data_IF_683091420142
#
_entry.id   IF_683091420142
#
_cell.length_a   1.000
_cell.length_b   1.000
_cell.length_c   1.000
_cell.angle_alpha   90.00
_cell.angle_beta   90.00
_cell.angle_gamma   90.00
#
_symmetry.space_group_name_H-M   'P 1'
#
loop_
_entity.id
_entity.type
_entity.pdbx_description
1 polymer ?
#
# COMPACT_ATOMS: atom_id res chain seq x y z
N UNK A 1 19.47 51.92 11.19
CA UNK A 1 18.40 52.01 12.37
C UNK A 1 19.04 51.03 13.05
N UNK A 2 19.55 51.40 14.65
CA UNK A 2 20.20 50.32 15.28
C UNK A 2 19.02 49.56 16.37
N UNK A 3 18.47 48.23 15.89
CA UNK A 3 17.80 47.55 17.23
C UNK A 3 18.38 47.32 18.37
N UNK A 4 17.84 47.53 19.55
CA UNK A 4 18.62 47.01 20.69
C UNK A 4 18.09 45.80 21.43
N UNK A 5 18.74 44.68 21.96
CA UNK A 5 18.63 43.49 22.38
C UNK A 5 17.95 43.86 23.97
N UNK A 6 16.78 43.19 24.69
CA UNK A 6 16.57 43.09 25.56
C UNK A 6 16.37 41.97 26.01
N UNK A 7 17.27 41.39 26.88
CA UNK A 7 17.08 40.92 27.85
C UNK A 7 16.12 40.55 29.22
N UNK A 8 15.29 39.39 28.86
CA UNK A 8 14.23 38.71 30.27
C UNK A 8 14.91 37.57 31.12
N UNK A 9 15.22 37.45 32.10
CA UNK A 9 14.99 36.41 33.36
C UNK A 9 14.45 35.41 33.01
N UNK A 10 14.65 34.23 33.61
CA UNK A 10 14.00 33.02 34.20
C UNK A 10 13.84 33.26 35.83
N UNK A 11 12.88 32.69 35.98
CA UNK A 11 12.44 31.39 36.97
C UNK A 11 11.44 30.15 36.69
N UNK A 12 11.85 28.82 37.09
CA UNK A 12 11.27 27.84 37.38
C UNK A 12 11.44 26.67 36.14
N UNK A 13 12.29 26.21 37.72
CA UNK A 13 12.14 24.59 37.70
C UNK A 13 12.08 23.94 38.88
N UNK A 14 11.59 22.75 38.75
CA UNK A 14 11.42 21.57 39.58
C UNK A 14 12.00 20.58 39.59
N UNK A 15 12.90 20.18 40.96
CA UNK A 15 13.63 19.36 41.20
C UNK A 15 13.82 17.64 40.30
N UNK A 16 15.21 17.32 39.80
CA UNK A 16 15.27 15.91 39.52
C UNK A 16 15.19 14.92 40.87
N UNK A 17 14.06 13.90 40.71
CA UNK A 17 14.34 13.24 41.91
C UNK A 17 14.94 11.83 41.13
N UNK A 18 16.30 11.15 41.49
CA UNK A 18 17.42 10.16 41.78
C UNK A 18 16.69 8.79 42.53
N UNK A 19 15.87 7.77 41.67
CA UNK A 19 15.38 6.55 42.32
C UNK A 19 16.77 6.24 42.29
N UNK A 20 17.39 5.26 43.22
CA UNK A 20 18.46 3.86 43.32
C UNK A 20 17.48 2.56 42.53
N UNK A 21 17.74 1.73 41.44
CA UNK A 21 17.46 0.39 41.28
C UNK A 21 18.23 -0.56 41.94
N UNK A 22 18.25 -1.61 42.44
CA UNK A 22 19.07 -2.30 42.72
C UNK A 22 19.31 -3.34 41.60
N UNK A 23 20.83 -3.95 41.26
CA UNK A 23 20.45 -4.36 40.37
C UNK A 23 20.84 -6.54 40.65
N UNK A 24 20.17 -6.77 39.64
CA UNK A 24 19.60 -8.61 39.83
C UNK A 24 21.04 -8.70 38.45
N UNK A 25 21.67 -9.68 39.09
CA UNK A 25 22.83 -10.53 38.20
C UNK A 25 22.15 -11.22 37.26
N UNK A 26 22.05 -11.23 35.69
CA UNK A 26 22.08 -12.41 35.12
C UNK A 26 22.98 -13.70 34.85
N UNK A 27 22.71 -14.78 34.78
CA UNK A 27 23.83 -16.05 34.86
C UNK A 27 23.00 -16.51 33.42
N UNK A 28 23.80 -16.40 32.34
CA UNK A 28 23.55 -17.04 31.26
C UNK A 28 24.38 -18.81 31.11
N UNK A 29 23.77 -19.76 31.01
CA UNK A 29 24.62 -20.91 31.01
C UNK A 29 23.97 -21.91 29.73
N UNK A 30 24.60 -21.48 28.47
CA UNK A 30 24.10 -22.65 27.04
C UNK A 30 24.61 -23.58 27.38
N UNK A 31 23.62 -24.36 26.57
CA UNK A 31 23.78 -26.04 26.58
C UNK A 31 23.85 -26.63 25.09
N UNK A 32 24.03 -26.66 24.18
CA UNK A 32 23.60 -26.97 22.99
C UNK A 32 23.31 -28.63 23.04
N UNK A 33 22.05 -28.75 22.36
CA UNK A 33 21.55 -30.25 21.92
C UNK A 33 21.43 -29.80 20.17
N UNK A 34 21.96 -30.86 19.68
CA UNK A 34 21.58 -31.35 18.51
C UNK A 34 20.55 -32.41 17.94
N UNK A 35 19.14 -31.61 17.99
CA UNK A 35 18.12 -32.76 17.48
C UNK A 35 18.54 -32.88 15.81
N UNK A 36 18.55 -34.27 15.33
CA UNK A 36 18.49 -34.28 13.77
C UNK A 36 16.88 -34.81 13.60
N UNK A 37 16.34 -33.95 12.56
CA UNK A 37 15.04 -34.52 11.64
C UNK A 37 15.74 -35.07 10.76
N UNK A 38 15.37 -36.45 10.38
CA UNK A 38 15.38 -37.01 8.86
C UNK A 38 13.86 -36.72 7.80
N UNK A 39 14.91 -35.83 7.02
CA UNK A 39 13.72 -35.59 6.10
C UNK A 39 13.70 -37.20 4.78
N UNK A 40 12.49 -37.69 5.15
CA UNK A 40 12.18 -38.54 4.13
C UNK A 40 12.42 -37.69 2.22
N UNK A 41 12.62 -37.56 1.40
CA UNK A 41 12.63 -36.91 0.44
C UNK A 41 11.75 -37.58 -0.67
N UNK A 42 10.79 -36.30 -1.16
CA UNK A 42 10.32 -36.99 -2.26
C UNK A 42 11.17 -37.30 -3.85
N UNK A 43 10.82 -38.74 -4.50
CA UNK A 43 11.76 -39.24 -5.20
C UNK A 43 11.20 -38.74 -6.77
N UNK A 44 11.07 -37.61 -7.23
CA UNK A 44 11.32 -37.08 -8.34
C UNK A 44 12.27 -35.70 -8.74
N UNK A 45 12.93 -34.86 -7.98
CA UNK A 45 13.39 -34.35 -8.81
C UNK A 45 15.71 -34.38 -8.78
N UNK A 46 15.94 -34.37 -9.50
CA UNK A 46 17.21 -34.35 -9.25
C UNK A 46 18.22 -33.23 -8.67
N UNK A 47 19.81 -33.52 -8.28
CA UNK A 47 20.35 -32.75 -8.06
C UNK A 47 20.76 -31.11 -8.26
N UNK A 48 19.84 -29.80 -7.24
CA UNK A 48 20.26 -28.56 -7.54
C UNK A 48 21.51 -28.39 -6.48
N UNK A 49 22.66 -27.60 -6.39
CA UNK A 49 23.47 -27.30 -5.90
C UNK A 49 23.68 -26.42 -4.57
N UNK A 50 24.33 -27.00 -3.89
CA UNK A 50 25.05 -25.71 -2.79
C UNK A 50 24.15 -25.08 -1.92
N UNK A 51 24.75 -25.15 -0.42
CA UNK A 51 24.11 -24.80 0.29
C UNK A 51 25.01 -23.77 1.60
N UNK A 52 24.39 -22.72 1.64
CA UNK A 52 24.79 -21.71 2.64
C UNK A 52 23.36 -21.95 3.89
N UNK A 53 23.98 -22.65 4.85
CA UNK A 53 23.53 -22.24 6.16
C UNK A 53 23.51 -21.53 6.77
N UNK A 54 22.59 -20.19 7.19
CA UNK A 54 22.99 -19.12 8.64
C UNK A 54 22.44 -19.43 9.67
N UNK A 55 22.69 -19.71 10.29
CA UNK A 55 22.66 -19.96 11.76
C UNK A 55 21.78 -19.04 12.38
N UNK A 56 20.37 -19.82 12.55
CA UNK A 56 19.96 -19.00 13.65
C UNK A 56 20.11 -19.18 15.31
N UNK A 57 20.47 -18.68 15.73
CA UNK A 57 20.20 -18.37 17.29
C UNK A 57 19.11 -18.59 17.69
N UNK A 58 18.63 -19.43 18.39
CA UNK A 58 17.42 -19.03 19.37
C UNK A 58 17.95 -19.08 21.27
N UNK A 59 17.85 -17.70 22.03
CA UNK A 59 18.15 -17.79 23.08
C UNK A 59 16.85 -18.20 24.17
N UNK A 60 16.16 -19.34 24.29
CA UNK A 60 15.43 -19.07 25.29
C UNK A 60 15.52 -18.49 26.65
N UNK A 61 14.90 -17.96 26.96
CA UNK A 61 15.46 -17.24 28.56
C UNK A 61 14.19 -17.93 29.79
N UNK A 62 14.46 -18.98 30.31
CA UNK A 62 14.04 -19.82 30.98
C UNK A 62 13.79 -18.97 32.42
N UNK A 63 12.61 -18.15 32.69
CA UNK A 63 12.24 -17.78 33.90
C UNK A 63 11.58 -18.81 35.05
N UNK A 64 12.61 -19.33 35.52
CA UNK A 64 12.01 -20.30 36.66
C UNK A 64 11.27 -19.45 37.47
N UNK A 65 9.66 -19.18 37.87
CA UNK A 65 9.01 -18.94 39.43
C UNK A 65 8.59 -19.70 40.05
N UNK A 66 9.23 -20.03 40.97
CA UNK A 66 9.28 -20.68 42.21
C UNK A 66 7.82 -20.20 43.32
N UNK A 67 6.62 -20.72 43.38
CA UNK A 67 5.37 -20.79 44.05
C UNK A 67 5.03 -21.66 44.86
N UNK A 68 4.72 -22.05 46.13
CA UNK A 68 4.80 -22.83 47.27
C UNK A 68 3.45 -23.32 46.89
N UNK A 69 3.13 -24.55 46.54
CA UNK A 69 1.77 -25.10 46.74
C UNK A 69 0.62 -26.02 47.64
N UNK A 70 -0.50 -25.82 47.68
CA UNK A 70 -1.23 -26.73 48.82
C UNK A 70 -2.35 -27.21 47.96
N UNK A 71 -3.00 -28.80 47.79
CA UNK A 71 -4.16 -29.68 48.06
C UNK A 71 -5.03 -29.82 46.86
N UNK A 72 -5.58 -30.61 46.58
CA UNK A 72 -6.57 -31.66 45.90
C UNK A 72 -7.97 -30.67 46.64
N UNK A 73 -8.64 -30.56 45.54
CA UNK A 73 -10.68 -31.44 45.99
C UNK A 73 -10.84 -31.73 44.63
N UNK A 74 -11.97 -32.69 45.04
CA UNK A 74 -12.34 -33.81 43.80
C UNK A 74 -13.83 -33.27 43.42
N UNK A 75 -14.36 -34.42 43.19
CA UNK A 75 -16.00 -33.95 42.78
C UNK A 75 -16.53 -33.00 41.79
N UNK A 76 -17.41 -32.82 40.88
CA UNK A 76 -18.06 -34.39 40.07
C UNK A 76 -19.17 -33.84 39.15
N UNK A 77 -19.67 -35.04 38.24
CA UNK A 77 -20.34 -35.27 36.73
C UNK A 77 -21.67 -34.78 37.20
N UNK A 78 -22.79 -34.97 36.29
CA UNK A 78 -23.25 -35.13 35.39
C UNK A 78 -23.46 -33.42 34.40
N UNK A 79 -23.30 -33.32 32.89
CA UNK A 79 -24.01 -34.62 32.02
C UNK A 79 -25.78 -34.51 31.83
N UNK A 80 -26.55 -33.70 30.55
CA UNK A 80 -27.73 -34.78 30.38
C UNK A 80 -28.06 -34.22 28.82
N UNK A 81 -28.82 -34.80 28.02
CA UNK A 81 -28.79 -35.52 26.99
C UNK A 81 -30.33 -35.31 26.27
N UNK A 82 -30.07 -35.13 25.23
CA UNK A 82 -31.34 -35.07 24.10
C UNK A 82 -31.66 -34.50 22.80
N UNK A 83 -31.23 -35.39 21.83
CA UNK A 83 -32.08 -36.45 21.24
C UNK A 83 -33.24 -36.09 20.50
N UNK A 84 -32.94 -36.85 18.60
CA UNK A 84 -33.71 -36.50 17.88
C UNK A 84 -34.39 -35.61 16.86
N UNK A 85 -34.43 -36.01 15.63
CA UNK A 85 -35.28 -35.20 14.45
C UNK A 85 -34.63 -35.42 13.23
N UNK A 86 -35.14 -36.85 12.56
CA UNK A 86 -34.55 -37.14 11.16
C UNK A 86 -35.23 -36.63 10.16
N UNK A 87 -34.57 -36.42 9.07
CA UNK A 87 -35.70 -36.54 7.76
C UNK A 87 -34.81 -37.14 6.78
N UNK A 88 -35.27 -37.52 5.82
CA UNK A 88 -34.75 -38.61 4.59
C UNK A 88 -34.91 -37.81 3.61
N UNK A 89 -33.51 -37.63 2.44
CA UNK A 89 -33.20 -38.65 1.27
C UNK A 89 -34.31 -38.27 -0.11
N UNK A 90 -33.56 -37.36 -0.98
CA UNK A 90 -34.13 -38.04 -2.52
C UNK A 90 -32.90 -37.98 -3.52
N UNK A 91 -32.45 -39.03 -4.15
CA UNK A 91 -31.67 -39.40 -5.52
C UNK A 91 -32.64 -39.06 -6.71
N UNK A 92 -31.53 -38.13 -7.43
CA UNK A 92 -31.73 -38.51 -8.77
C UNK A 92 -30.47 -38.68 -9.69
N UNK A 93 -30.70 -39.26 -10.58
CA UNK A 93 -28.96 -39.89 -11.36
C UNK A 93 -29.83 -39.46 -12.96
N UNK A 94 -29.86 -39.07 -14.21
CA UNK A 94 -28.18 -39.43 -14.78
C UNK A 94 -28.45 -39.21 -16.32
N UNK A 95 -27.03 -39.65 -16.86
CA UNK A 95 -26.73 -39.56 -18.36
C UNK A 95 -26.33 -38.54 -18.72
N UNK A 96 -25.58 -38.26 -20.25
CA UNK A 96 -24.62 -39.03 -20.35
C UNK A 96 -24.32 -38.62 -22.25
N UNK A 97 -23.64 -38.44 -22.37
CA UNK A 97 -23.35 -38.52 -24.13
C UNK A 97 -21.60 -37.87 -24.22
N UNK A 98 -21.12 -39.07 -25.51
CA UNK A 98 -19.83 -39.33 -25.42
C UNK A 98 -19.26 -39.16 -26.73
N UNK A 99 -18.33 -38.24 -27.00
CA UNK A 99 -17.49 -37.83 -27.96
C UNK A 99 -16.23 -37.09 -28.51
N UNK A 100 -15.00 -37.52 -28.80
CA UNK A 100 -13.75 -37.83 -29.10
C UNK A 100 -13.47 -35.74 -29.31
N UNK A 101 -12.46 -35.85 -29.10
CA UNK A 101 -11.03 -36.79 -28.92
C UNK A 101 -10.00 -35.75 -29.85
N UNK A 102 -8.61 -35.37 -28.79
CA UNK A 102 -8.00 -34.61 -29.37
C UNK A 102 -7.89 -33.24 -30.13
N UNK A 103 -6.57 -32.91 -29.66
CA UNK A 103 -5.40 -32.56 -29.05
C UNK A 103 -4.79 -31.37 -28.81
N UNK A 104 -4.42 -30.88 -28.06
CA UNK A 104 -3.17 -30.38 -27.38
C UNK A 104 -2.78 -29.67 -26.20
N UNK A 105 -1.27 -29.45 -25.81
CA UNK A 105 -0.79 -29.58 -24.22
C UNK A 105 -0.68 -28.31 -24.11
N UNK A 106 -0.39 -27.95 -22.72
CA UNK A 106 -1.27 -27.90 -21.81
C UNK A 106 -0.58 -26.87 -20.37
N UNK A 107 -1.28 -26.55 -19.95
CA UNK A 107 -1.73 -25.51 -18.34
C UNK A 107 -2.13 -25.97 -17.60
N UNK A 108 -1.87 -27.21 -16.25
CA UNK A 108 -2.39 -28.09 -15.49
C UNK A 108 -2.94 -26.84 -14.43
N UNK A 109 -4.29 -27.19 -14.56
CA UNK A 109 -5.03 -26.28 -13.28
C UNK A 109 -5.56 -27.55 -12.25
N UNK A 110 -4.63 -27.66 -11.17
CA UNK A 110 -4.61 -29.29 -10.52
C UNK A 110 -3.37 -28.79 -9.02
N UNK A 111 -3.93 -28.41 -7.95
CA UNK A 111 -3.15 -28.76 -7.00
C UNK A 111 -1.77 -28.07 -6.52
N UNK A 112 -1.22 -27.26 -5.50
CA UNK A 112 -1.63 -27.63 -4.01
C UNK A 112 -1.74 -26.37 -3.51
N UNK A 113 -1.93 -26.24 -2.39
CA UNK A 113 -2.65 -25.32 -1.40
C UNK A 113 -1.61 -24.53 -1.37
N UNK A 114 -1.33 -23.74 -1.55
CA UNK A 114 -0.72 -22.36 -1.47
C UNK A 114 -1.14 -20.99 0.15
N UNK A 115 -1.62 -21.86 0.69
CA UNK A 115 -2.06 -20.72 1.95
C UNK A 115 -1.60 -19.07 2.26
N UNK A 116 -1.01 -18.52 1.27
CA UNK A 116 -0.67 -16.99 1.48
C UNK A 116 -2.01 -16.33 1.18
N UNK A 117 -3.48 -16.25 1.69
CA UNK A 117 -4.25 -15.43 1.72
C UNK A 117 -3.91 -14.41 3.59
N UNK A 118 -4.19 -13.53 3.58
CA UNK A 118 -3.61 -13.03 4.42
C UNK A 118 -4.84 -12.53 5.91
N UNK A 119 -4.85 -13.97 6.09
CA UNK A 119 -5.62 -14.08 7.06
C UNK A 119 -5.20 -13.23 8.36
N UNK A 120 -5.70 -12.26 8.89
CA UNK A 120 -5.49 -11.35 9.93
C UNK A 120 -6.32 -11.89 11.07
N UNK A 121 -6.04 -13.36 11.28
CA UNK A 121 -6.80 -13.82 12.31
C UNK A 121 -6.17 -14.02 13.96
N UNK A 122 -7.11 -13.31 14.24
CA UNK A 122 -6.95 -13.50 16.24
C UNK A 122 -6.44 -14.87 16.36
N UNK A 123 -5.01 -15.15 16.60
CA UNK A 123 -4.99 -16.62 17.02
C UNK A 123 -4.47 -16.37 18.44
N UNK A 124 -4.38 -16.78 19.11
CA UNK A 124 -3.21 -16.61 20.43
C UNK A 124 -2.24 -17.44 20.67
N UNK A 125 -1.04 -16.10 21.04
CA UNK A 125 0.09 -16.62 21.44
C UNK A 125 1.61 -16.66 20.17
N UNK A 126 0.76 -15.39 19.14
CA UNK A 126 1.56 -14.92 18.29
C UNK A 126 2.13 -13.16 18.71
N UNK A 127 3.47 -13.02 18.86
CA UNK A 127 3.09 -11.37 19.05
C UNK A 127 2.78 -10.90 17.24
N UNK A 128 1.88 -9.99 17.59
CA UNK A 128 1.06 -9.48 16.23
C UNK A 128 2.17 -8.10 15.97
N UNK A 129 3.13 -8.93 15.10
CA UNK A 129 3.54 -7.53 14.43
C UNK A 129 2.31 -6.90 13.87
N UNK A 130 2.09 -5.08 14.00
CA UNK A 130 1.07 -4.41 13.73
C UNK A 130 1.74 -3.84 12.10
N UNK A 131 0.24 -3.75 11.78
CA UNK A 131 0.49 -3.53 10.12
C UNK A 131 1.23 -2.16 9.76
N UNK A 132 2.34 -2.42 8.66
CA UNK A 132 2.99 -1.74 8.31
C UNK A 132 2.91 -0.37 7.44
N UNK A 133 2.91 0.34 7.28
CA UNK A 133 1.91 1.48 5.78
C UNK A 133 3.64 2.19 5.66
N UNK A 134 4.14 2.28 4.05
CA UNK A 134 4.45 3.10 4.09
C UNK A 134 3.79 4.25 3.31
N UNK A 135 3.66 5.86 3.87
CA UNK A 135 3.29 6.61 3.43
C UNK A 135 3.83 8.01 2.75
N UNK A 136 3.60 8.23 1.28
CA UNK A 136 4.23 8.89 0.62
C UNK A 136 3.59 9.76 -0.16
N UNK A 137 3.65 11.01 -1.17
CA UNK A 137 3.13 11.58 -1.92
C UNK A 137 3.75 12.33 -2.83
N UNK A 138 3.18 13.68 -3.88
CA UNK A 138 3.76 14.41 -4.74
C UNK A 138 3.18 16.01 -4.21
N UNK A 139 2.62 16.22 -3.58
CA UNK A 139 2.55 17.70 -3.14
C UNK A 139 3.71 17.94 -2.47
N UNK A 140 4.10 16.56 -1.17
CA UNK A 140 5.75 17.01 -0.88
C UNK A 140 5.45 16.80 1.38
N UNK A 141 6.63 16.57 1.72
CA UNK A 141 6.59 15.95 2.86
C UNK A 141 5.55 16.81 4.14
N UNK A 142 5.51 17.86 3.84
CA UNK A 142 5.15 19.30 4.54
C UNK A 142 3.51 19.96 4.39
N UNK A 143 3.21 18.94 3.36
CA UNK A 143 1.89 19.19 2.83
C UNK A 143 0.62 18.57 4.02
N UNK A 144 -0.59 19.07 3.63
CA UNK A 144 -1.63 19.12 4.82
C UNK A 144 -2.45 18.01 4.24
N UNK A 145 -2.37 17.39 3.35
CA UNK A 145 -2.86 16.15 2.72
C UNK A 145 -2.11 15.37 3.61
N UNK A 146 -0.61 14.93 3.71
CA UNK A 146 -0.26 14.00 3.63
C UNK A 146 0.28 13.93 5.62
N UNK A 147 0.33 14.99 5.92
CA UNK A 147 -0.25 15.04 8.13
C UNK A 147 -1.72 14.53 8.07
N UNK A 148 -2.51 14.91 7.40
CA UNK A 148 -3.82 14.60 7.65
C UNK A 148 -4.29 12.68 7.52
N UNK A 149 -3.39 12.26 6.30
CA UNK A 149 -3.09 10.89 6.25
C UNK A 149 -2.25 10.19 7.30
N UNK A 150 -1.56 10.37 7.13
CA UNK A 150 -0.46 10.42 8.48
C UNK A 150 -1.64 10.08 9.83
N UNK A 151 -2.19 10.82 10.45
CA UNK A 151 -3.20 11.17 11.61
C UNK A 151 -3.87 10.40 11.58
N UNK A 152 -4.63 10.16 10.55
CA UNK A 152 -5.50 8.60 10.13
C UNK A 152 -4.82 7.07 9.81
N UNK A 153 -3.75 6.91 9.48
CA UNK A 153 -3.37 5.70 9.26
C UNK A 153 -2.57 5.27 10.60
N UNK A 154 -1.94 5.93 11.64
CA UNK A 154 -0.83 5.88 12.82
C UNK A 154 -2.14 5.09 13.95
N UNK A 155 -3.21 5.44 13.61
CA UNK A 155 -4.76 4.48 14.51
C UNK A 155 -4.49 2.90 14.47
N UNK A 156 -4.15 3.07 12.91
CA UNK A 156 -4.15 1.08 12.48
C UNK A 156 -3.10 0.34 12.47
N UNK A 157 -2.10 1.22 11.85
CA UNK A 157 -0.75 0.84 11.32
C UNK A 157 0.54 1.39 12.28
N UNK A 158 1.71 0.95 11.75
CA UNK A 158 2.94 1.67 12.00
C UNK A 158 3.28 2.30 10.61
N UNK A 159 2.96 3.77 10.82
CA UNK A 159 3.59 4.50 9.50
C UNK A 159 4.67 4.82 9.45
N UNK A 160 5.58 4.69 7.99
CA UNK A 160 6.94 4.58 8.15
C UNK A 160 6.44 6.53 6.65
N UNK A 161 6.73 7.58 7.10
CA UNK A 161 6.62 8.49 5.82
C UNK A 161 7.92 8.49 5.07
N UNK A 162 8.12 8.80 3.73
CA UNK A 162 8.85 9.26 3.08
C UNK A 162 7.91 9.81 1.94
N UNK A 163 8.55 11.15 1.67
CA UNK A 163 7.90 11.69 0.56
C UNK A 163 9.20 12.96 -0.22
N UNK A 164 8.71 13.69 -0.90
CA UNK A 164 9.83 14.56 -1.36
C UNK A 164 9.37 15.94 -0.94
N UNK A 165 10.98 16.33 -1.24
CA UNK A 165 11.08 17.89 -0.11
C UNK A 165 10.25 18.86 -1.06
N UNK A 166 9.71 18.62 -2.22
CA UNK A 166 8.78 20.03 -2.51
C UNK A 166 7.84 19.16 -3.56
N UNK A 167 7.04 19.93 -3.80
CA UNK A 167 6.13 19.54 -5.08
C UNK A 167 6.48 19.10 -6.27
N UNK A 168 5.99 18.15 -6.58
CA UNK A 168 6.52 17.01 -7.73
C UNK A 168 5.01 16.96 -8.37
N UNK A 169 4.06 17.71 -8.51
CA UNK A 169 2.77 17.77 -9.72
C UNK A 169 3.07 17.75 -11.32
N UNK A 170 2.42 16.89 -11.58
CA UNK A 170 2.31 16.61 -13.31
C UNK A 170 3.98 15.77 -13.72
N UNK A 171 4.49 15.45 -12.64
CA UNK A 171 5.68 14.44 -12.65
C UNK A 171 5.22 13.10 -13.64
N UNK A 172 4.41 12.74 -13.34
CA UNK A 172 4.23 11.46 -14.17
C UNK A 172 5.60 10.10 -13.26
N UNK A 173 5.57 9.43 -13.87
CA UNK A 173 6.09 7.86 -13.16
C UNK A 173 7.99 8.42 -12.92
N UNK A 174 8.26 9.19 -13.25
CA UNK A 174 9.78 10.00 -13.09
C UNK A 174 10.56 8.98 -12.07
N UNK A 175 11.39 8.57 -12.51
CA UNK A 175 12.66 8.53 -12.03
C UNK A 175 14.01 9.21 -11.99
N UNK A 176 14.97 9.15 -11.15
CA UNK A 176 16.35 10.04 -10.56
C UNK A 176 17.19 9.15 -11.15
N UNK A 177 17.33 8.73 -12.15
CA UNK A 177 18.91 7.82 -12.62
C UNK A 177 20.06 8.55 -13.04
N UNK A 178 20.56 9.47 -13.27
CA UNK A 178 21.73 10.78 -13.91
C UNK A 178 22.12 11.36 -12.60
N UNK A 179 21.35 11.30 -11.19
CA UNK A 179 22.62 11.88 -10.34
C UNK A 179 22.24 11.50 -8.91
N UNK A 180 22.93 11.84 -7.99
CA UNK A 180 22.24 10.67 -6.83
C UNK A 180 21.17 11.79 -5.65
N UNK A 181 20.37 10.76 -5.44
CA UNK A 181 18.87 11.23 -4.62
C UNK A 181 19.39 11.47 -3.15
N UNK A 182 19.61 12.55 -2.89
CA UNK A 182 19.46 13.27 -1.26
C UNK A 182 18.80 13.21 -0.53
N UNK A 183 18.57 12.93 0.93
CA UNK A 183 17.10 12.60 1.61
C UNK A 183 18.31 12.81 3.29
N UNK A 184 17.27 12.98 3.66
CA UNK A 184 17.14 13.83 5.38
C UNK A 184 16.08 13.32 6.24
N UNK A 185 16.21 12.91 7.59
CA UNK A 185 15.26 13.28 8.70
C UNK A 185 14.81 13.88 8.96
N UNK A 186 13.65 14.03 8.68
CA UNK A 186 12.56 15.47 9.54
C UNK A 186 11.75 15.50 10.10
N UNK A 187 11.56 16.43 11.49
CA UNK A 187 10.39 16.48 12.58
C UNK A 187 8.93 17.46 11.61
N UNK A 188 7.86 16.80 11.22
CA UNK A 188 6.99 17.37 11.08
C UNK A 188 6.13 17.88 11.89
N UNK A 189 6.35 19.21 12.01
CA UNK A 189 5.76 19.91 13.04
C UNK A 189 5.06 19.40 14.48
N UNK A 190 5.88 18.77 14.91
CA UNK A 190 5.93 17.62 16.09
C UNK A 190 4.44 16.63 15.98
N UNK A 191 3.89 16.24 14.73
CA UNK A 191 2.94 14.93 14.01
C UNK A 191 4.08 13.57 14.02
N UNK A 192 4.91 13.75 13.15
CA UNK A 192 5.36 12.88 12.98
C UNK A 192 7.13 13.05 12.28
N UNK A 193 8.00 11.88 12.54
CA UNK A 193 9.49 12.19 11.99
C UNK A 193 9.09 11.54 10.88
N UNK A 194 10.21 11.57 9.52
CA UNK A 194 9.70 10.96 8.29
C UNK A 194 11.06 11.38 7.29
N UNK A 195 11.02 10.58 6.18
CA UNK A 195 12.40 11.09 5.36
C UNK A 195 12.03 11.84 4.28
N UNK A 196 12.30 12.82 4.53
CA UNK A 196 12.77 13.88 3.25
C UNK A 196 13.48 13.64 2.39
N UNK A 197 12.54 13.62 0.96
CA UNK A 197 13.58 13.49 -0.15
C UNK A 197 13.82 14.57 -1.35
N UNK A 198 15.00 14.14 -1.61
CA UNK A 198 15.42 15.61 -2.73
C UNK A 198 15.35 14.93 -4.14
N UNK A 199 14.09 14.51 -4.62
CA UNK A 199 13.79 13.18 -5.64
C UNK A 199 12.08 13.25 -6.25
N UNK A 200 11.81 12.61 -6.95
CA UNK A 200 10.28 12.10 -7.28
C UNK A 200 9.91 11.28 -6.41
N UNK A 201 8.39 11.08 -6.47
CA UNK A 201 7.19 10.20 -5.53
C UNK A 201 7.50 9.04 -5.68
N UNK A 202 8.29 8.64 -6.92
CA UNK A 202 8.72 7.33 -6.79
C UNK A 202 10.03 6.98 -6.63
N UNK A 203 11.10 7.47 -6.88
CA UNK A 203 12.32 7.37 -5.71
C UNK A 203 12.05 7.58 -4.45
N UNK A 204 10.97 8.35 -3.66
CA UNK A 204 10.77 7.84 -2.15
C UNK A 204 10.60 6.81 -1.95
N UNK A 205 9.44 6.06 -2.86
CA UNK A 205 9.03 4.74 -2.32
C UNK A 205 10.38 3.60 -2.65
N UNK A 206 11.12 3.68 -3.62
CA UNK A 206 12.08 3.11 -3.91
C UNK A 206 13.52 3.04 -2.82
N UNK A 207 13.72 4.40 -2.30
CA UNK A 207 14.61 4.43 -1.07
C UNK A 207 13.64 4.01 0.05
N UNK A 208 12.52 3.91 0.40
CA UNK A 208 11.81 3.08 1.41
C UNK A 208 12.02 1.79 1.44
N UNK A 209 11.77 1.18 0.08
CA UNK A 209 12.17 -0.31 0.07
C UNK A 209 13.18 -0.64 0.03
N UNK A 210 14.19 0.43 -0.24
CA UNK A 210 15.85 -0.12 -0.67
C UNK A 210 16.13 -0.22 0.52
N UNK A 211 15.52 0.01 1.78
CA UNK A 211 16.23 -0.40 3.27
C UNK A 211 16.56 0.73 3.83
N UNK A 212 15.72 2.17 3.88
CA UNK A 212 15.86 2.98 4.70
C UNK A 212 15.49 2.79 6.29
N UNK A 213 14.67 2.04 6.83
CA UNK A 213 14.69 1.26 7.73
C UNK A 213 14.71 0.09 8.08
N UNK A 214 15.19 -0.62 7.23
CA UNK A 214 15.24 -2.05 7.19
C UNK A 214 14.11 -3.30 7.34
N UNK A 215 12.70 -2.55 7.43
CA UNK A 215 11.99 -3.52 7.88
C UNK A 215 11.06 -3.55 6.88
N UNK A 216 10.39 -4.05 5.70
CA UNK A 216 9.12 -4.17 4.37
C UNK A 216 7.90 -4.05 5.13
N UNK A 217 7.08 -2.69 4.73
CA UNK A 217 6.33 -2.03 4.83
C UNK A 217 5.66 -3.62 4.11
N UNK A 218 4.01 -3.31 4.60
CA UNK A 218 2.89 -4.63 4.05
C UNK A 218 2.11 -4.28 2.74
N UNK A 219 1.69 -2.83 3.02
CA UNK A 219 0.87 -1.44 2.17
C UNK A 219 1.87 -0.42 1.84
N UNK A 220 1.96 0.29 0.45
CA UNK A 220 2.00 1.36 0.37
C UNK A 220 1.18 2.51 0.18
N UNK A 221 0.90 3.68 0.69
CA UNK A 221 -0.44 4.68 0.49
C UNK A 221 0.36 5.67 0.02
N UNK A 222 -0.42 6.42 -0.97
CA UNK A 222 0.10 8.01 -1.43
C UNK A 222 -1.19 8.54 -1.35
N UNK A 223 -0.58 9.97 -0.97
CA UNK A 223 -1.84 10.93 -0.75
C UNK A 223 -1.60 11.67 0.93
N UNK A 224 -2.64 12.34 1.06
CA UNK A 224 -3.64 12.81 0.38
C UNK A 224 -3.73 14.03 -1.27
N UNK A 225 -3.78 13.95 -2.00
CA UNK A 225 -3.43 14.66 -2.92
C UNK A 225 -4.36 16.06 -2.89
N UNK A 226 -3.90 17.04 -3.55
CA UNK A 226 -4.32 18.24 -3.98
C UNK A 226 -5.05 18.50 -5.00
N UNK A 227 -5.98 17.58 -5.68
CA UNK A 227 -6.47 17.55 -6.71
C UNK A 227 -7.01 16.35 -7.07
N UNK A 228 -7.75 16.13 -8.08
CA UNK A 228 -8.20 14.85 -8.55
C UNK A 228 -7.62 13.88 -9.37
N UNK A 229 -6.97 12.47 -9.61
CA UNK A 229 -6.35 11.70 -10.34
C UNK A 229 -7.32 10.74 -10.85
N UNK A 230 -8.22 11.35 -11.82
CA UNK A 230 -9.21 10.78 -12.51
C UNK A 230 -9.04 11.11 -14.04
N UNK A 231 -9.40 9.28 -14.64
CA UNK A 231 -9.55 9.91 -15.79
C UNK A 231 -7.84 9.78 -16.89
N UNK A 232 -7.44 9.99 -17.37
CA UNK A 232 -6.45 9.80 -17.94
C UNK A 232 -5.10 10.68 -17.43
N UNK A 233 -5.72 11.68 -16.50
CA UNK A 233 -4.77 12.44 -15.91
C UNK A 233 -4.09 11.21 -14.75
N UNK A 234 -4.51 9.88 -14.49
CA UNK A 234 -3.85 9.02 -13.49
C UNK A 234 -2.59 9.02 -13.90
N UNK A 235 -2.19 8.92 -15.47
CA UNK A 235 -1.03 8.96 -16.01
C UNK A 235 0.00 10.07 -16.21
N UNK A 236 -0.55 11.24 -15.47
CA UNK A 236 0.14 12.02 -15.21
C UNK A 236 0.85 12.32 -13.87
N UNK A 237 -0.10 11.44 -13.08
CA UNK A 237 -0.04 11.87 -11.15
C UNK A 237 1.33 11.07 -10.87
N UNK A 238 2.07 11.85 -10.04
CA UNK A 238 2.94 11.61 -8.84
C UNK A 238 2.62 11.20 -7.39
N UNK A 239 1.40 11.68 -7.52
CA UNK A 239 0.75 10.77 -6.41
C UNK A 239 0.40 8.93 -7.14
N UNK A 240 -0.26 8.72 -7.75
CA UNK A 240 -0.50 7.63 -8.30
C UNK A 240 0.85 6.67 -8.65
N UNK A 241 2.08 7.69 -9.28
CA UNK A 241 3.03 7.22 -9.60
C UNK A 241 3.72 6.48 -8.65
N UNK A 242 3.86 7.01 -7.07
CA UNK A 242 3.93 6.02 -6.06
C UNK A 242 3.45 5.20 -5.38
N UNK A 243 1.80 4.84 -5.84
CA UNK A 243 1.49 3.17 -5.34
C UNK A 243 1.81 2.57 -6.73
N UNK A 244 1.61 2.78 -7.75
CA UNK A 244 2.91 1.87 -9.10
C UNK A 244 3.76 1.41 -8.53
N UNK A 245 4.25 2.72 -8.31
CA UNK A 245 5.88 1.96 -7.50
C UNK A 245 6.13 0.81 -6.78
N UNK A 246 4.83 1.31 -5.67
CA UNK A 246 4.98 0.16 -4.59
C UNK A 246 4.68 -1.06 -5.19
N UNK A 247 3.23 -1.41 -6.07
CA UNK A 247 3.05 -2.61 -6.77
C UNK A 247 4.01 -3.34 -8.26
N UNK A 248 4.59 -2.56 -8.49
CA UNK A 248 5.71 -2.70 -9.28
C UNK A 248 7.11 -3.92 -8.12
N UNK A 249 7.45 -3.35 -6.96
CA UNK A 249 8.20 -3.84 -5.92
C UNK A 249 7.41 -5.23 -5.61
N UNK A 250 6.19 -5.06 -5.68
CA UNK A 250 5.54 -6.14 -5.34
C UNK A 250 4.86 -6.21 -3.31
N UNK A 251 4.24 -5.11 -3.51
CA UNK A 251 3.27 -4.56 -2.69
C UNK A 251 1.77 -4.71 -3.35
N UNK A 252 0.85 -4.41 -2.24
CA UNK A 252 -0.16 -3.91 -2.70
C UNK A 252 -0.30 -2.18 -2.29
N UNK A 253 -0.75 -1.01 -3.20
CA UNK A 253 -0.64 0.15 -3.00
C UNK A 253 -2.25 0.74 -3.32
N UNK A 254 -2.68 1.94 -2.32
CA UNK A 254 -3.25 2.64 -2.62
C UNK A 254 -3.30 4.52 -2.88
N UNK A 255 -3.83 4.95 -4.13
CA UNK A 255 -2.99 6.21 -3.76
C UNK A 255 -4.50 6.88 -3.86
N UNK A 256 -4.43 8.25 -2.95
CA UNK A 256 -5.83 8.74 -2.19
C UNK A 256 -5.55 10.26 -2.77
N UNK A 257 -6.68 10.86 -3.48
CA UNK A 257 -6.50 11.76 -3.59
C UNK A 257 -8.08 12.82 -3.03
N UNK A 258 -7.86 14.00 -3.01
CA UNK A 258 -9.16 14.93 -2.65
C UNK A 258 -9.42 16.15 -3.93
N UNK A 259 -10.58 16.58 -4.14
CA UNK A 259 -10.97 17.35 -4.90
C UNK A 259 -10.76 18.70 -4.88
N UNK A 260 -9.90 19.32 -5.87
CA UNK A 260 -9.74 21.09 -5.42
C UNK A 260 -10.67 21.56 -5.39
N UNK A 261 -10.72 22.39 -4.37
CA UNK A 261 -11.87 23.41 -3.95
C UNK A 261 -10.77 24.70 -2.64
N UNK A 262 -11.46 25.52 -2.83
CA UNK A 262 -11.04 26.51 -1.48
C UNK A 262 -10.99 26.33 -0.47
N UNK A 263 -11.60 25.73 0.52
CA UNK A 263 -11.78 25.29 1.73
C UNK A 263 -11.58 23.34 1.31
N UNK A 264 -10.03 22.94 1.33
CA UNK A 264 -9.72 21.45 1.52
C UNK A 264 -10.15 21.03 3.05
N UNK A 265 -11.10 20.22 2.88
CA UNK A 265 -11.37 19.05 4.42
C UNK A 265 -10.27 18.08 4.00
N UNK A 266 -8.99 18.27 4.15
CA UNK A 266 -8.09 16.62 4.45
C UNK A 266 -8.07 15.85 5.69
N UNK A 267 -8.84 16.92 6.70
CA UNK A 267 -8.97 16.02 8.12
C UNK A 267 -10.44 14.72 7.86
N UNK A 268 -11.29 15.31 7.14
CA UNK A 268 -12.36 14.76 6.91
C UNK A 268 -11.98 13.43 5.62
N UNK A 269 -11.52 13.80 4.48
CA UNK A 269 -10.83 13.20 3.75
C UNK A 269 -9.90 12.19 4.31
N UNK A 270 -9.16 12.04 5.31
CA UNK A 270 -8.39 11.29 5.49
C UNK A 270 -9.35 10.24 6.68
N UNK A 271 -10.42 10.60 7.12
CA UNK A 271 -11.47 9.68 7.80
C UNK A 271 -11.89 8.75 7.12
N UNK A 272 -12.64 9.51 5.91
CA UNK A 272 -13.13 8.49 4.71
C UNK A 272 -11.51 7.45 3.77
N UNK A 273 -10.69 7.97 3.51
CA UNK A 273 -9.67 7.12 3.05
C UNK A 273 -9.60 6.77 3.92
N UNK A 274 -9.09 6.30 5.30
CA UNK A 274 -8.75 5.36 5.93
C UNK A 274 -9.63 4.30 6.18
N UNK A 275 -11.62 4.50 6.03
CA UNK A 275 -11.88 3.89 6.31
C UNK A 275 -12.70 2.73 4.93
N UNK A 276 -12.20 3.55 3.99
CA UNK A 276 -11.80 2.57 2.50
C UNK A 276 -10.87 1.50 2.48
N UNK A 277 -9.65 2.45 2.91
CA UNK A 277 -8.28 1.47 3.26
C UNK A 277 -8.54 -0.09 3.86
N UNK A 278 -9.30 0.09 5.30
CA UNK A 278 -9.74 -0.88 6.33
C UNK A 278 -10.80 -1.93 5.12
N UNK A 279 -11.42 -1.58 4.35
CA UNK A 279 -12.38 -2.70 3.63
C UNK A 279 -11.92 -3.04 2.64
N UNK A 280 -10.71 -2.70 2.13
CA UNK A 280 -9.95 -3.04 1.30
C UNK A 280 -9.29 -4.12 1.65
N UNK A 281 -8.26 -3.69 2.80
CA UNK A 281 -7.39 -4.75 3.87
C UNK A 281 -8.35 -5.92 3.89
N UNK A 282 -9.44 -5.59 4.32
CA UNK A 282 -10.41 -6.85 4.95
C UNK A 282 -10.95 -8.22 3.61
N UNK A 283 -10.89 -7.03 2.66
CA UNK A 283 -12.10 -8.09 1.66
C UNK A 283 -10.56 -8.70 0.86
N UNK A 284 -9.63 -8.38 0.47
CA UNK A 284 -8.60 -9.20 -0.21
C UNK A 284 -7.68 -7.94 -0.31
N UNK A 285 -6.20 -8.05 0.02
CA UNK A 285 -5.14 -7.51 -1.02
C UNK A 285 -4.58 -8.39 -1.36
N UNK A 286 -4.14 -8.43 -2.62
CA UNK A 286 -3.06 -8.99 -3.29
C UNK A 286 -1.83 -8.73 -3.90
N UNK A 287 -0.56 -8.78 -3.49
CA UNK A 287 0.73 -8.24 -4.31
C UNK A 287 0.62 -7.85 -5.88
N UNK A 288 1.04 -6.46 -5.96
CA UNK A 288 1.04 -5.91 -6.95
C UNK A 288 -0.16 -5.41 -7.71
N UNK A 289 -1.29 -5.50 -6.46
CA UNK A 289 -2.51 -4.29 -6.62
C UNK A 289 -2.01 -2.93 -6.84
N UNK A 290 -3.17 -2.00 -7.18
CA UNK A 290 -2.49 -0.80 -7.31
C UNK A 290 -4.73 0.00 -7.10
N UNK A 291 -4.80 0.43 -6.36
CA UNK A 291 -6.29 1.06 -5.93
C UNK A 291 -6.30 2.74 -6.06
N UNK A 292 -6.58 3.63 -6.98
CA UNK A 292 -6.87 4.95 -7.00
C UNK A 292 -8.26 5.39 -6.29
N UNK A 293 -8.18 6.25 -5.35
CA UNK A 293 -9.31 6.51 -4.47
C UNK A 293 -9.29 8.48 -4.75
N UNK A 294 -10.79 8.67 -5.36
CA UNK A 294 -10.52 9.88 -5.17
C UNK A 294 -12.24 10.13 -4.49
N UNK A 295 -11.52 11.12 -3.79
CA UNK A 295 -12.82 12.01 -2.62
C UNK A 295 -13.60 13.29 -3.00
N UNK A 296 -14.75 13.15 -3.48
CA UNK A 296 -15.31 14.22 -3.82
C UNK A 296 -15.27 15.57 -3.38
N UNK A 297 -15.20 17.25 -3.53
CA UNK A 297 -15.26 18.31 -2.20
C UNK A 297 -16.33 18.01 -1.39
N UNK A 298 -15.70 18.41 -0.32
CA UNK A 298 -16.62 18.32 1.24
C UNK A 298 -17.80 19.28 0.93
N UNK A 299 -18.99 18.80 0.50
CA UNK A 299 -20.37 19.63 0.35
C UNK A 299 -21.02 19.41 1.33
N UNK A 300 -22.45 20.07 1.72
CA UNK A 300 -23.74 18.96 2.54
C UNK A 300 -24.15 18.29 1.71
N UNK A 301 -23.92 17.31 2.15
CA UNK A 301 -24.97 15.61 1.99
C UNK A 301 -23.83 15.07 0.88
N UNK A 302 -22.59 15.22 0.62
CA UNK A 302 -21.01 14.62 0.13
C UNK A 302 -20.83 14.49 1.12
N UNK A 303 -19.61 13.35 1.25
CA UNK A 303 -19.65 12.09 -0.49
C UNK A 303 -21.13 11.53 -0.17
N UNK A 304 -21.89 11.70 -0.93
CA UNK A 304 -23.35 10.57 -0.91
C UNK A 304 -23.16 8.91 -1.06
N UNK A 305 -22.17 8.20 -0.91
CA UNK A 305 -21.72 7.06 -1.39
C UNK A 305 -20.27 7.12 -2.00
N UNK A 306 -20.13 5.28 -2.35
CA UNK A 306 -19.17 5.07 -3.04
C UNK A 306 -19.35 4.42 -4.38
N UNK A 307 -18.62 4.54 -5.35
CA UNK A 307 -18.67 3.54 -6.49
C UNK A 307 -17.61 3.30 -7.07
N UNK A 308 -17.77 1.98 -7.27
CA UNK A 308 -16.21 1.12 -7.79
C UNK A 308 -16.63 1.22 -9.23
N UNK A 309 -15.75 1.80 -10.09
CA UNK A 309 -16.17 2.40 -11.47
C UNK A 309 -14.30 2.49 -12.44
N UNK A 310 -14.22 2.14 -13.48
CA UNK A 310 -13.42 2.26 -14.53
C UNK A 310 -12.98 3.54 -14.40
N UNK A 311 -11.75 3.73 -14.87
CA UNK A 311 -11.06 4.60 -15.40
C UNK A 311 -11.69 5.40 -16.63
N UNK A 312 -11.78 6.59 -16.57
CA UNK A 312 -12.43 7.13 -17.70
C UNK A 312 -11.09 7.47 -18.58
N UNK A 313 -11.16 7.27 -20.06
CA UNK A 313 -10.37 7.79 -21.46
C UNK A 313 -10.80 8.70 -22.13
N UNK A 314 -11.61 9.89 -21.79
CA UNK A 314 -11.97 10.97 -22.57
C UNK A 314 -10.90 11.37 -22.16
N UNK A 315 -10.27 12.97 -23.34
CA UNK A 315 -9.51 13.31 -23.01
C UNK A 315 -9.54 14.68 -22.67
N UNK A 316 -9.16 15.27 -21.69
CA UNK A 316 -9.69 16.81 -21.40
C UNK A 316 -9.06 17.56 -22.34
N UNK A 317 -10.06 18.32 -22.90
CA UNK A 317 -9.73 19.51 -23.58
C UNK A 317 -9.12 20.48 -22.47
N UNK A 318 -8.23 20.91 -22.59
CA UNK A 318 -6.82 21.30 -22.41
C UNK A 318 -6.82 22.84 -23.56
N UNK A 319 -7.07 24.34 -22.55
CA UNK A 319 -7.51 25.55 -23.14
C UNK A 319 -5.67 26.00 -23.19
N UNK A 320 -5.18 26.21 -23.82
CA UNK A 320 -4.13 26.69 -23.64
C UNK A 320 -4.03 28.51 -23.30
N UNK A 321 -3.73 28.97 -22.75
CA UNK A 321 -3.57 30.32 -22.58
C UNK A 321 -2.64 31.31 -22.89
N UNK A 322 -2.77 32.02 -24.28
CA UNK A 322 -1.13 32.29 -24.92
C UNK A 322 -1.47 34.00 -23.76
N UNK A 323 -0.05 34.56 -23.17
CA UNK A 323 0.33 35.57 -22.60
C UNK A 323 1.63 36.16 -23.25
N UNK A 324 2.03 37.17 -22.92
CA UNK A 324 2.95 37.85 -23.53
C UNK A 324 4.07 38.67 -22.10
N UNK A 325 5.01 37.72 -22.18
CA UNK A 325 5.82 38.70 -20.75
C UNK A 325 6.39 40.24 -21.37
N UNK A 326 6.69 41.12 -20.04
CA UNK A 326 7.18 42.39 -20.24
C UNK A 326 8.38 42.70 -20.96
N UNK A 327 9.38 41.23 -21.88
CA UNK A 327 10.16 41.88 -22.65
C UNK A 327 9.70 41.27 -24.27
N UNK A 328 8.29 40.91 -24.66
CA UNK A 328 7.69 40.73 -25.82
C UNK A 328 7.32 39.28 -25.89
N UNK A 329 8.09 38.54 -24.84
CA UNK A 329 7.76 36.80 -25.02
C UNK A 329 7.09 36.26 -25.17
N UNK A 330 6.66 35.23 -25.68
CA UNK A 330 5.20 34.53 -25.57
C UNK A 330 5.31 33.84 -24.75
N UNK A 331 4.61 32.99 -24.13
CA UNK A 331 4.22 32.05 -23.25
C UNK A 331 3.05 31.65 -23.43
N UNK A 332 2.50 30.36 -23.05
CA UNK A 332 1.30 29.62 -22.62
C UNK A 332 1.16 29.22 -21.32
N UNK A 333 -0.04 29.01 -20.95
CA UNK A 333 -0.82 28.38 -19.81
C UNK A 333 -1.25 27.28 -20.49
N UNK A 334 -1.12 26.46 -19.86
CA UNK A 334 -1.77 24.78 -19.84
C UNK A 334 -3.00 25.54 -18.90
N UNK A 335 -4.01 25.23 -19.18
CA UNK A 335 -5.10 25.53 -18.29
C UNK A 335 -6.07 24.60 -19.12
N UNK A 336 -7.16 24.28 -18.12
CA UNK A 336 -7.99 23.64 -19.10
C UNK A 336 -9.82 23.22 -17.69
N UNK A 337 -10.65 23.60 -18.87
CA UNK A 337 -12.07 23.02 -18.34
C UNK A 337 -12.61 21.81 -18.62
N UNK A 338 -12.55 20.47 -17.39
CA UNK A 338 -13.20 19.17 -17.96
C UNK A 338 -14.35 19.39 -18.58
N UNK A 339 -14.02 19.31 -20.05
CA UNK A 339 -15.28 19.61 -20.63
C UNK A 339 -16.95 19.26 -20.17
N UNK A 340 -18.13 19.17 -20.91
CA UNK A 340 -18.99 18.58 -20.95
C UNK A 340 -18.60 16.72 -21.11
N UNK A 341 -19.34 16.32 -19.90
CA UNK A 341 -19.34 14.40 -20.04
C UNK A 341 -20.12 14.43 -20.98
N UNK A 342 -19.39 13.42 -21.93
CA UNK A 342 -20.23 13.23 -23.28
C UNK A 342 -20.43 11.61 -22.99
N UNK A 343 -19.41 11.40 -21.89
CA UNK A 343 -19.44 9.51 -21.26
C UNK A 343 -20.96 9.56 -20.88
N UNK A 344 -21.62 8.19 -21.22
CA UNK A 344 -23.08 8.69 -20.93
C UNK A 344 -22.71 6.40 -20.02
N UNK A 345 -21.48 6.10 -19.87
CA UNK A 345 -20.92 4.97 -18.81
C UNK A 345 -20.66 5.41 -17.61
N UNK A 346 -20.65 4.87 -15.91
CA UNK A 346 -20.26 5.02 -15.07
C UNK A 346 -18.82 5.18 -14.69
N UNK A 347 -18.02 5.89 -14.99
CA UNK A 347 -16.25 6.11 -15.12
C UNK A 347 -16.17 6.93 -13.15
N UNK A 348 -15.20 6.71 -13.06
CA UNK A 348 -14.68 7.60 -11.96
C UNK A 348 -14.57 9.11 -12.11
N UNK A 349 -14.04 10.17 -12.91
CA UNK A 349 -14.59 11.13 -13.06
C UNK A 349 -16.06 11.67 -13.13
N UNK A 350 -17.09 10.66 -13.61
CA UNK A 350 -18.12 10.95 -13.24
C UNK A 350 -19.10 11.17 -11.63
N UNK A 351 -18.23 9.79 -11.57
CA UNK A 351 -18.86 9.62 -9.96
C UNK A 351 -18.59 10.18 -8.88
N UNK A 352 -17.23 11.12 -9.06
CA UNK A 352 -16.83 12.21 -8.35
C UNK A 352 -17.64 13.51 -8.77
N UNK A 353 -18.00 13.96 -9.95
CA UNK A 353 -18.68 14.90 -10.38
C UNK A 353 -19.94 14.98 -9.61
N UNK A 354 -20.60 13.62 -9.57
CA UNK A 354 -22.27 13.27 -9.42
C UNK A 354 -22.05 13.40 -7.61
N UNK A 355 -20.88 13.27 -7.21
CA UNK A 355 -20.73 13.83 -5.13
C UNK A 355 -20.28 12.28 -4.57
N UNK A 356 -20.03 11.73 -5.51
CA UNK A 356 -20.18 9.95 -4.60
C UNK A 356 -18.26 9.98 -5.05
N UNK A 357 -17.62 9.08 -3.85
CA UNK A 357 -15.99 8.95 -3.84
C UNK A 357 -16.00 7.73 -4.67
N UNK A 358 -15.31 8.32 -6.14
CA UNK A 358 -14.27 7.14 -7.00
C UNK A 358 -13.48 5.87 -6.59
N UNK A 359 -13.75 4.50 -6.34
CA UNK A 359 -12.86 3.75 -5.99
C UNK A 359 -12.35 2.94 -7.62
N UNK A 360 -11.00 2.73 -8.56
CA UNK A 360 -11.09 2.67 -9.59
C UNK A 360 -9.58 1.31 -8.92
N UNK A 361 -9.54 0.10 -8.88
CA UNK A 361 -8.48 -0.79 -9.59
C UNK A 361 -7.85 -0.49 -10.56
N UNK A 362 -6.49 -0.24 -10.35
CA UNK A 362 -5.42 0.23 -11.51
C UNK A 362 -4.77 -0.87 -12.18
N UNK A 363 -3.93 -1.02 -13.57
CA UNK A 363 -2.82 -1.83 -13.89
C UNK A 363 -1.86 -0.86 -14.12
N UNK A 364 -0.72 -1.28 -14.15
CA UNK A 364 0.45 -0.44 -14.86
C UNK A 364 0.95 -1.29 -15.84
N UNK A 365 0.20 -2.78 -16.57
CA UNK A 365 0.64 -3.19 -17.87
C UNK A 365 0.10 -2.84 -18.75
N UNK A 366 0.70 -1.92 -19.67
CA UNK A 366 0.14 -1.53 -20.63
C UNK A 366 -0.04 -2.40 -22.10
N UNK A 367 -0.29 -3.08 -21.56
CA UNK A 367 -0.13 -4.54 -23.01
C UNK A 367 -1.97 -4.72 -23.49
N UNK A 368 -1.72 -3.73 -24.58
CA UNK A 368 -3.28 -4.35 -25.27
C UNK A 368 -2.78 -5.69 -25.52
N UNK A 369 -3.60 -6.75 -24.62
CA UNK A 369 -3.74 -8.20 -24.78
C UNK A 369 -4.02 -8.55 -26.36
N UNK A 370 -5.57 -8.16 -26.58
CA UNK A 370 -6.06 -8.26 -27.68
C UNK A 370 -5.72 -7.91 -29.16
N UNK A 371 -4.58 -6.98 -29.06
CA UNK A 371 -4.12 -6.60 -29.92
C UNK A 371 -2.79 -7.59 -30.27
N UNK A 372 -1.73 -7.68 -28.91
CA UNK A 372 -0.60 -8.93 -29.03
C UNK A 372 -1.13 -10.15 -29.51
N UNK A 373 -2.12 -10.71 -29.30
CA UNK A 373 -2.63 -11.90 -30.14
C UNK A 373 -2.93 -11.88 -31.74
N UNK A 374 -3.25 -10.58 -31.74
CA UNK A 374 -3.47 -10.58 -33.58
C UNK A 374 -2.13 -10.24 -33.89
N UNK A 375 -1.55 -9.20 -33.54
CA UNK A 375 0.02 -8.65 -33.80
C UNK A 375 1.03 -10.05 -33.90
N UNK A 376 0.56 -11.13 -33.11
CA UNK A 376 1.40 -12.89 -32.95
C UNK A 376 1.31 -13.53 -34.32
N UNK A 377 -0.18 -13.12 -35.05
CA UNK A 377 -0.57 -14.06 -36.31
C UNK A 377 0.19 -13.31 -37.36
N UNK A 378 0.74 -11.93 -37.65
CA UNK A 378 1.21 -11.50 -38.41
C UNK A 378 2.48 -12.19 -38.91
N UNK A 379 3.11 -12.37 -40.19
CA UNK A 379 4.49 -12.37 -40.60
C UNK A 379 5.30 -10.95 -40.45
N UNK A 380 6.59 -10.86 -39.38
CA UNK A 380 7.09 -10.29 -39.38
C UNK A 380 8.25 -10.26 -39.97
N UNK A 381 8.40 -9.41 -41.30
CA UNK A 381 9.29 -9.11 -42.44
C UNK A 381 10.26 -7.80 -41.87
N UNK A 382 11.66 -8.37 -41.10
CA UNK A 382 12.79 -7.87 -41.46
C UNK A 382 13.22 -6.86 -42.66
N UNK A 383 12.97 -5.75 -42.94
CA UNK A 383 13.90 -5.67 -44.26
C UNK A 383 15.23 -5.51 -43.71
N UNK A 384 15.76 -6.01 -45.21
CA UNK A 384 17.45 -6.12 -44.95
C UNK A 384 17.70 -4.61 -45.16
N UNK A 385 19.52 -4.68 -45.28
CA UNK A 385 19.92 -3.42 -46.03
C UNK A 385 19.82 -3.46 -47.27
N UNK A 386 19.51 -2.60 -47.56
CA UNK A 386 19.04 -2.24 -49.32
C UNK A 386 20.69 -2.17 -49.73
N UNK A 387 20.82 -3.16 -50.88
CA UNK A 387 22.02 -4.11 -51.41
C UNK A 387 23.11 -3.24 -51.20
N UNK A 388 24.30 -3.78 -50.21
CA UNK A 388 25.15 -3.42 -50.42
C UNK A 388 26.45 -4.57 -51.17
#
# INVERSE_FOLDING_TARGET
MKLKRRRGKVPGQPSIHRQRQEGKRLVIAARLRRDREDAEGCRDCGPAQSAEARSLFEVHAVVTTEKPGRKNRTENEPADEQDRGRGEDRRQTGRGAIGTGFSDQGWCHGCTRGRHGLLYARRAGHTITAMRILLSNDDGIFAPGIMAMHNELAKIADVQVVAPANVQSGGSHAITIRHPVAWRNVDVNGTFRGVCVEGTPADCVKLALGGLDGRKPDLVVSGINAGLNTGIHVLYSGTVAAAIEGAILGLPAVAVSLQLYRDMDYAGAAVIARGLIEEIIQRELHPREVWNINIPENKPGWPRGVRVVPQSIQPTLDRLEKRIDPTGREYYWLGGDFGELSDAHDTDLRAVREGYVSITPLQFNLTDTGRLERARAWTWELPGPAGA
#
